data_IF_071654392369
#
_entry.id   IF_071654392369
#
_cell.length_a   1.000
_cell.length_b   1.000
_cell.length_c   1.000
_cell.angle_alpha   90.00
_cell.angle_beta   90.00
_cell.angle_gamma   90.00
#
_symmetry.space_group_name_H-M   'P 1'
#
loop_
_entity.id
_entity.type
_entity.pdbx_description
1 polymer ?
#
# COMPACT_ATOMS: atom_id res chain seq x y z
N UNK A 1 -9.05 -16.55 -8.06
CA UNK A 1 -10.14 -15.75 -7.27
C UNK A 1 -10.91 -16.16 -6.29
N UNK A 2 -10.90 -17.47 -5.55
CA UNK A 2 -11.37 -17.62 -4.08
C UNK A 2 -10.75 -17.12 -2.88
N UNK A 3 -9.04 -16.86 -3.03
CA UNK A 3 -8.22 -16.14 -2.08
C UNK A 3 -8.56 -14.82 -1.88
N UNK A 4 -8.60 -14.06 -2.78
CA UNK A 4 -9.16 -12.38 -2.48
C UNK A 4 -10.40 -11.81 -2.19
N UNK A 5 -11.50 -12.77 -2.66
CA UNK A 5 -12.63 -13.02 -1.66
C UNK A 5 -12.35 -13.05 -0.02
N UNK A 6 -11.74 -13.92 0.22
CA UNK A 6 -11.00 -14.05 2.06
C UNK A 6 -10.48 -13.40 2.40
N UNK A 7 -9.42 -12.51 1.99
CA UNK A 7 -8.86 -11.19 2.41
C UNK A 7 -9.66 -10.19 2.33
N UNK A 8 -10.76 -10.03 2.08
CA UNK A 8 -11.77 -8.68 1.56
C UNK A 8 -12.29 -8.60 2.87
N UNK A 9 -12.70 -9.71 2.91
CA UNK A 9 -13.93 -10.40 3.86
C UNK A 9 -13.42 -9.68 5.32
N UNK A 10 -11.91 -10.44 5.36
CA UNK A 10 -11.31 -9.98 6.89
C UNK A 10 -11.13 -8.53 6.72
N UNK A 11 -10.55 -7.79 5.88
CA UNK A 11 -9.91 -6.13 5.85
C UNK A 11 -11.39 -5.72 5.93
N UNK A 12 -12.61 -6.15 5.85
CA UNK A 12 -14.11 -5.53 5.84
C UNK A 12 -14.42 -5.70 7.70
N UNK A 13 -14.17 -6.94 7.84
CA UNK A 13 -14.75 -7.18 9.48
C UNK A 13 -13.63 -6.78 10.52
N UNK A 14 -12.22 -6.28 10.05
CA UNK A 14 -11.56 -5.41 10.75
C UNK A 14 -11.97 -4.29 10.74
N UNK A 15 -12.54 -3.29 9.80
CA UNK A 15 -13.20 -2.04 9.78
C UNK A 15 -14.51 -2.37 10.91
N UNK A 16 -15.39 -2.86 10.54
CA UNK A 16 -16.35 -3.29 11.09
C UNK A 16 -16.16 -3.47 12.93
N UNK A 17 -14.58 -4.25 13.45
CA UNK A 17 -14.95 -4.36 14.68
C UNK A 17 -14.35 -2.97 15.35
N UNK A 18 -13.31 -2.51 14.65
CA UNK A 18 -12.52 -1.61 15.23
C UNK A 18 -12.73 0.26 15.03
N UNK A 19 -13.12 0.01 13.67
CA UNK A 19 -13.96 1.44 13.42
C UNK A 19 -13.05 2.06 12.52
N UNK A 20 -13.35 3.09 11.19
CA UNK A 20 -13.16 3.93 10.24
C UNK A 20 -11.74 4.33 10.79
N UNK A 21 -11.65 5.32 12.09
CA UNK A 21 -11.25 5.56 12.40
C UNK A 21 -9.43 5.40 12.85
N UNK A 22 -10.07 4.29 14.01
CA UNK A 22 -8.56 3.52 14.34
C UNK A 22 -7.76 2.44 13.22
N UNK A 23 -8.76 2.43 12.07
CA UNK A 23 -7.77 1.84 10.64
C UNK A 23 -7.59 2.73 9.49
N UNK A 24 -7.85 3.84 10.01
CA UNK A 24 -7.06 5.22 9.62
C UNK A 24 -5.59 5.61 9.98
N UNK A 25 -5.48 5.35 11.14
CA UNK A 25 -4.54 5.57 12.04
C UNK A 25 -3.18 4.55 12.15
N UNK A 26 -4.03 3.11 11.59
CA UNK A 26 -3.21 2.14 11.87
C UNK A 26 -2.66 2.23 10.26
N UNK A 27 -3.35 2.94 8.88
CA UNK A 27 -2.38 3.33 7.72
C UNK A 27 -1.39 4.07 8.01
N UNK A 28 -1.86 4.76 8.69
CA UNK A 28 -0.73 5.81 9.55
C UNK A 28 0.78 5.31 9.88
N UNK A 29 0.55 4.84 10.91
CA UNK A 29 1.35 3.67 11.66
C UNK A 29 2.29 3.03 10.61
N UNK A 30 1.63 2.28 10.17
CA UNK A 30 2.31 1.20 8.96
C UNK A 30 3.67 1.70 8.29
N UNK A 31 2.88 2.67 7.48
CA UNK A 31 3.65 4.08 6.69
C UNK A 31 4.93 4.45 7.33
N UNK A 32 4.84 4.79 8.82
CA UNK A 32 5.92 5.27 9.70
C UNK A 32 6.60 3.78 9.77
N UNK A 33 6.25 3.06 10.11
CA UNK A 33 6.83 1.91 10.59
C UNK A 33 8.09 1.19 8.74
N UNK A 34 7.29 1.37 7.96
CA UNK A 34 8.15 0.70 6.71
C UNK A 34 8.98 1.81 6.14
N UNK A 35 8.89 3.74 6.67
CA UNK A 35 9.34 4.46 6.45
C UNK A 35 10.84 4.23 7.64
N UNK A 36 10.75 4.27 9.05
CA UNK A 36 11.41 3.67 10.15
C UNK A 36 12.49 2.83 9.17
N UNK A 37 12.31 1.66 8.75
CA UNK A 37 13.01 0.24 8.65
C UNK A 37 13.66 0.80 7.40
N UNK A 38 13.20 1.62 6.08
CA UNK A 38 13.81 2.18 4.95
C UNK A 38 14.91 2.78 5.80
N UNK A 39 14.62 3.99 6.68
CA UNK A 39 15.83 4.55 7.17
C UNK A 39 17.16 3.71 8.07
N UNK A 40 16.14 2.57 8.47
CA UNK A 40 17.69 1.67 9.10
C UNK A 40 18.41 1.35 8.29
N UNK A 41 17.69 0.90 6.62
CA UNK A 41 18.63 -0.28 5.43
C UNK A 41 19.77 1.05 5.11
N UNK A 42 18.81 2.51 4.83
CA UNK A 42 20.06 3.43 3.99
C UNK A 42 21.16 3.96 4.93
N UNK A 43 21.09 3.32 6.69
CA UNK A 43 22.16 3.24 7.68
C UNK A 43 23.13 1.96 7.53
N UNK A 44 23.16 1.40 6.51
CA UNK A 44 23.54 0.24 6.32
C UNK A 44 23.50 -1.27 7.18
N UNK A 45 22.13 -1.49 8.19
CA UNK A 45 21.74 -2.49 8.49
C UNK A 45 21.01 -3.23 7.62
N UNK A 46 21.53 -4.55 7.92
CA UNK A 46 20.51 -5.38 7.21
C UNK A 46 19.44 -6.07 7.87
N UNK A 47 18.43 -5.49 7.41
CA UNK A 47 16.98 -5.45 7.81
C UNK A 47 16.37 -5.83 6.60
N UNK A 48 16.68 -6.90 5.85
CA UNK A 48 15.69 -7.10 4.63
C UNK A 48 14.23 -7.77 5.14
N UNK A 49 14.28 -8.94 5.88
CA UNK A 49 13.34 -9.15 6.51
C UNK A 49 11.81 -8.39 7.19
N UNK A 50 12.78 -7.28 7.83
CA UNK A 50 11.83 -6.46 8.21
C UNK A 50 11.62 -5.61 7.38
N UNK A 51 11.92 -4.94 6.20
CA UNK A 51 10.98 -4.28 5.11
C UNK A 51 10.26 -5.30 4.22
N UNK A 52 10.62 -6.33 4.04
CA UNK A 52 9.38 -7.14 3.51
C UNK A 52 8.02 -7.23 4.19
N UNK A 53 8.46 -7.22 6.11
CA UNK A 53 7.21 -7.46 6.30
C UNK A 53 5.99 -5.85 6.67
N UNK A 54 6.89 -5.31 6.92
CA UNK A 54 6.29 -3.34 6.76
C UNK A 54 5.75 -3.16 5.33
N UNK A 55 6.22 -3.73 3.95
CA UNK A 55 5.77 -3.69 2.58
C UNK A 55 4.30 -4.14 2.71
N UNK A 56 4.36 -5.28 3.22
CA UNK A 56 3.12 -6.72 3.57
C UNK A 56 2.22 -5.71 4.13
N UNK A 57 2.69 -5.05 5.30
CA UNK A 57 1.96 -4.52 6.13
C UNK A 57 0.91 -2.89 5.35
N UNK A 58 1.92 -2.05 4.96
CA UNK A 58 1.59 -0.98 3.94
C UNK A 58 0.43 -1.90 3.16
N UNK A 59 0.73 -2.63 2.25
CA UNK A 59 0.07 -3.10 1.04
C UNK A 59 -1.38 -3.48 1.80
N UNK A 60 -1.32 -3.72 3.28
CA UNK A 60 -2.89 -4.37 3.59
C UNK A 60 -3.26 -3.33 4.26
N UNK A 61 -3.01 -2.21 4.49
CA UNK A 61 -3.46 -1.50 5.08
C UNK A 61 -3.98 -0.15 3.66
N UNK A 62 -3.45 -0.42 2.53
CA UNK A 62 -3.79 0.28 1.67
C UNK A 62 -4.25 -0.66 0.93
N UNK A 63 -5.16 -1.50 0.86
CA UNK A 63 -6.47 -2.35 0.91
C UNK A 63 -7.34 -1.93 1.42
N UNK A 64 -7.10 -1.77 3.24
CA UNK A 64 -8.54 -1.11 3.83
C UNK A 64 -8.74 0.37 3.97
N UNK A 65 -7.68 1.33 2.90
CA UNK A 65 -7.99 2.25 2.62
C UNK A 65 -9.10 2.58 1.76
N UNK A 66 -8.54 1.40 0.89
CA UNK A 66 -9.36 1.84 -0.78
C UNK A 66 -10.98 1.10 -0.31
N UNK A 67 -11.29 0.16 0.64
CA UNK A 67 -12.63 -0.13 1.35
C UNK A 67 -13.32 1.08 1.72
N UNK A 68 -12.53 1.72 2.69
CA UNK A 68 -13.06 2.56 3.84
C UNK A 68 -13.23 3.73 3.18
N UNK A 69 -12.47 4.42 1.97
CA UNK A 69 -12.71 5.34 0.95
C UNK A 69 -13.42 5.22 -0.03
N UNK A 70 -14.19 4.24 -0.01
CA UNK A 70 -15.00 3.81 -1.22
C UNK A 70 -14.61 3.89 -2.78
N UNK A 71 -12.74 4.02 -2.87
CA UNK A 71 -12.06 3.78 -3.92
C UNK A 71 -11.97 2.86 -5.12
N UNK A 72 -12.57 3.12 -6.45
CA UNK A 72 -12.37 2.09 -7.20
C UNK A 72 -10.77 1.99 -7.78
N UNK A 73 -10.39 0.73 -7.51
CA UNK A 73 -9.30 0.10 -8.33
C UNK A 73 -8.51 0.70 -9.64
N UNK A 74 -9.40 0.96 -10.34
CA UNK A 74 -9.33 1.63 -11.72
C UNK A 74 -8.90 3.03 -11.73
N UNK A 75 -9.85 3.78 -11.02
CA UNK A 75 -8.88 4.64 -10.64
C UNK A 75 -7.51 4.94 -10.25
N UNK A 76 -7.13 4.52 -9.49
CA UNK A 76 -5.63 4.37 -9.17
C UNK A 76 -5.05 3.65 -10.02
N UNK A 77 -5.45 2.72 -10.71
CA UNK A 77 -4.53 2.18 -11.87
C UNK A 77 -4.26 3.43 -13.16
N UNK A 78 -5.50 4.52 -13.79
CA UNK A 78 -5.12 5.09 -14.44
C UNK A 78 -4.41 6.07 -13.73
N UNK A 79 -4.33 6.40 -12.62
CA UNK A 79 -3.11 7.45 -11.87
C UNK A 79 -1.87 7.09 -12.19
N UNK A 80 -1.78 5.76 -11.23
CA UNK A 80 -0.30 4.66 -11.45
C UNK A 80 0.01 4.60 -12.90
N UNK A 81 -0.42 4.50 -13.79
CA UNK A 81 0.12 4.56 -15.60
C UNK A 81 0.41 6.18 -15.44
N UNK A 82 -0.20 6.97 -15.75
CA UNK A 82 -0.20 8.24 -15.87
C UNK A 82 1.50 8.82 -15.04
N UNK A 83 1.64 8.22 -13.76
CA UNK A 83 2.94 8.81 -13.04
C UNK A 83 3.94 8.23 -13.77
N UNK A 84 3.49 6.84 -14.27
CA UNK A 84 4.84 6.27 -15.18
C UNK A 84 4.95 6.66 -15.73
N UNK A 85 4.00 6.87 -17.05
CA UNK A 85 4.15 7.60 -17.93
C UNK A 85 4.87 8.68 -18.41
N UNK A 86 4.96 9.57 -17.06
CA UNK A 86 5.73 10.52 -16.83
C UNK A 86 7.30 10.33 -16.24
N UNK A 87 7.61 9.28 -15.29
CA UNK A 87 8.55 8.92 -15.30
C UNK A 87 9.47 8.15 -16.52
N UNK A 88 8.79 7.37 -17.50
CA UNK A 88 9.22 7.04 -18.66
C UNK A 88 9.79 8.03 -19.32
N UNK A 89 9.13 9.44 -19.88
CA UNK A 89 9.21 10.86 -20.09
C UNK A 89 10.47 10.90 -19.48
N UNK A 90 11.04 11.48 -18.36
CA UNK A 90 12.20 11.59 -17.78
C UNK A 90 13.27 10.73 -17.99
N UNK A 91 12.97 9.78 -18.54
CA UNK A 91 14.23 8.73 -18.57
C UNK A 91 14.34 8.64 -20.06
N UNK A 92 13.74 8.88 -20.48
CA UNK A 92 13.84 9.21 -22.17
C UNK A 92 13.40 7.84 -23.08
N UNK A 93 12.74 6.62 -22.24
CA UNK A 93 12.23 5.41 -22.80
C UNK A 93 10.74 5.55 -23.19
N UNK A 94 10.44 4.56 -23.33
CA UNK A 94 8.98 4.00 -24.57
C UNK A 94 7.76 4.12 -23.09
N UNK A 95 6.65 4.82 -23.45
CA UNK A 95 5.34 4.56 -22.58
C UNK A 95 4.95 3.32 -22.55
N UNK A 96 4.62 3.24 -21.12
CA UNK A 96 3.75 1.77 -20.89
C UNK A 96 2.21 1.97 -21.41
N UNK A 97 1.56 1.84 -22.88
CA UNK A 97 0.20 2.38 -23.00
C UNK A 97 -1.13 2.63 -22.13
#
# INVERSE_FOLDING_TARGET
MRTLSKMNEILKKAIETWGKDAQLDMVIEEMSELTKEICKHKRGKSNRAEIIEEIADVEIMIEQLIIMLEIDEGEIGLFKREKINRLADRLGIERTV
#
